data_IF_055681484129
#
_entry.id   IF_055681484129
#
_cell.length_a   1.000
_cell.length_b   1.000
_cell.length_c   1.000
_cell.angle_alpha   90.00
_cell.angle_beta   90.00
_cell.angle_gamma   90.00
#
_symmetry.space_group_name_H-M   'P 1'
#
loop_
_entity.id
_entity.type
_entity.pdbx_description
1 polymer ?
#
# COMPACT_ATOMS: atom_id res chain seq x y z
N UNK A 1 16.33 -9.59 -7.56
CA UNK A 1 15.56 -8.55 -6.79
C UNK A 1 14.21 -8.18 -7.60
N UNK A 2 14.18 -8.29 -8.37
CA UNK A 2 13.30 -7.46 -9.50
C UNK A 2 11.62 -8.66 -8.93
N UNK A 3 11.99 -10.03 -9.37
CA UNK A 3 11.09 -10.92 -9.19
C UNK A 3 10.59 -10.90 -7.35
N UNK A 4 11.35 -10.66 -7.08
CA UNK A 4 10.77 -10.80 -5.16
C UNK A 4 9.82 -9.56 -4.92
N UNK A 5 10.42 -8.21 -5.67
CA UNK A 5 9.85 -7.29 -5.39
C UNK A 5 7.95 -7.57 -6.29
N UNK A 6 8.33 -8.26 -7.42
CA UNK A 6 6.91 -8.40 -8.12
C UNK A 6 5.96 -9.03 -7.24
N UNK A 7 6.43 -10.34 -6.77
CA UNK A 7 5.90 -11.18 -5.92
C UNK A 7 5.39 -10.53 -4.78
N UNK A 8 6.17 -10.09 -4.05
CA UNK A 8 5.58 -9.03 -2.82
C UNK A 8 5.03 -8.19 -2.95
N UNK A 9 4.47 -7.40 -4.47
CA UNK A 9 3.51 -6.71 -5.22
C UNK A 9 2.01 -7.05 -5.16
N UNK A 10 1.96 -8.24 -5.63
CA UNK A 10 0.58 -9.10 -6.31
C UNK A 10 -0.32 -7.86 -6.18
N UNK A 11 -1.79 -7.93 -5.08
CA UNK A 11 -2.99 -7.19 -5.13
C UNK A 11 -2.40 -6.12 -4.24
N UNK A 12 -1.11 -5.30 -4.10
CA UNK A 12 -0.69 -4.46 -3.02
C UNK A 12 0.03 -3.29 -4.02
N UNK A 13 0.00 -2.18 -3.40
CA UNK A 13 0.72 -0.87 -4.13
C UNK A 13 1.82 -0.33 -3.71
N UNK A 14 2.49 -1.40 -2.92
CA UNK A 14 3.91 -1.29 -1.85
C UNK A 14 4.60 -2.47 -1.08
N UNK A 15 5.16 -2.62 -1.89
CA UNK A 15 6.67 -3.97 -1.22
C UNK A 15 7.46 -3.29 -0.07
N UNK A 16 7.94 -3.87 0.57
CA UNK A 16 9.32 -3.79 1.29
C UNK A 16 10.48 -4.53 1.05
N UNK A 17 11.60 -3.85 1.44
CA UNK A 17 13.20 -4.68 0.32
C UNK A 17 13.93 -4.63 1.69
N UNK A 18 14.06 -5.58 1.86
CA UNK A 18 15.16 -5.82 3.10
C UNK A 18 16.10 -4.98 2.94
N UNK A 19 16.44 -4.15 3.65
CA UNK A 19 18.05 -3.21 3.41
C UNK A 19 18.10 -2.30 2.18
N UNK A 20 16.82 -1.85 1.31
CA UNK A 20 16.88 -1.36 0.39
C UNK A 20 15.87 0.05 0.45
N UNK A 21 14.80 -0.21 1.21
CA UNK A 21 14.13 0.22 1.48
C UNK A 21 12.16 -0.23 0.98
N UNK A 22 11.63 0.61 -0.24
CA UNK A 22 10.63 0.30 -0.60
C UNK A 22 10.32 0.49 -2.34
N UNK A 23 9.61 -0.03 -2.58
CA UNK A 23 8.94 0.50 -4.09
C UNK A 23 7.44 0.54 -4.13
N UNK A 24 6.89 1.39 -4.39
CA UNK A 24 5.40 1.51 -4.53
C UNK A 24 5.20 1.86 -6.09
N UNK A 25 3.66 1.61 -6.61
CA UNK A 25 2.90 1.78 -7.48
C UNK A 25 1.75 2.13 -7.51
N UNK A 26 1.61 3.02 -8.66
CA UNK A 26 0.45 3.46 -9.21
C UNK A 26 -0.08 3.78 -10.56
N UNK A 27 -1.02 3.87 -10.72
CA UNK A 27 -1.92 4.22 -12.34
C UNK A 27 -1.26 5.97 -12.76
N UNK A 28 -1.01 6.48 -11.97
CA UNK A 28 0.09 7.65 -12.11
C UNK A 28 1.23 7.98 -11.59
N UNK A 29 2.19 8.70 -11.20
CA UNK A 29 2.94 9.83 -10.60
C UNK A 29 2.17 10.22 -9.49
N UNK A 30 1.85 10.97 -9.21
CA UNK A 30 0.74 11.51 -8.42
C UNK A 30 0.09 10.38 -7.05
N UNK A 31 -0.67 9.75 -8.26
CA UNK A 31 -0.79 8.23 -6.80
C UNK A 31 0.65 7.72 -5.93
N UNK A 32 1.02 7.05 -7.20
CA UNK A 32 2.66 6.80 -6.27
C UNK A 32 3.41 7.41 -5.41
N UNK A 33 3.18 8.52 -5.37
CA UNK A 33 3.90 9.48 -4.62
C UNK A 33 3.07 9.73 -3.29
N UNK A 34 1.81 10.01 -3.59
CA UNK A 34 0.44 9.67 -2.27
C UNK A 34 1.16 8.17 -1.59
N UNK A 35 1.28 6.64 -2.60
CA UNK A 35 1.41 5.66 -1.87
C UNK A 35 2.65 5.48 -1.06
N UNK A 36 3.96 6.10 -1.49
CA UNK A 36 5.24 6.43 -1.26
C UNK A 36 5.01 7.13 0.56
N UNK A 37 4.34 8.23 0.24
CA UNK A 37 4.29 8.77 1.61
C UNK A 37 3.36 8.40 2.78
N UNK A 38 2.37 7.71 2.24
CA UNK A 38 1.59 6.69 3.74
C UNK A 38 2.39 5.93 3.93
N UNK A 39 2.86 4.84 2.79
CA UNK A 39 3.42 3.86 3.53
C UNK A 39 4.73 4.21 4.63
N UNK A 40 5.68 4.99 4.06
CA UNK A 40 6.55 5.97 4.97
C UNK A 40 5.57 6.23 6.58
N UNK A 41 4.75 6.98 6.23
CA UNK A 41 3.93 7.68 7.54
C UNK A 41 3.75 6.36 8.32
N UNK A 42 3.15 4.88 7.53
CA UNK A 42 3.01 3.87 8.28
C UNK A 42 3.55 3.59 9.00
N UNK A 43 5.27 3.46 8.34
CA UNK A 43 6.31 2.46 8.64
C UNK A 43 6.54 3.25 10.23
N UNK A 44 7.12 4.71 9.95
CA UNK A 44 7.08 5.71 11.36
C UNK A 44 6.48 4.86 12.33
N UNK A 45 4.53 5.30 11.97
CA UNK A 45 3.96 4.78 13.04
C UNK A 45 4.05 3.72 13.84
N UNK A 46 4.05 2.40 12.86
CA UNK A 46 4.40 0.95 13.32
C UNK A 46 6.26 1.04 14.13
N UNK A 47 6.48 1.94 13.83
CA UNK A 47 8.05 1.81 14.29
C UNK A 47 7.96 2.39 15.71
N UNK A 48 7.32 3.33 15.94
CA UNK A 48 7.01 4.18 17.14
C UNK A 48 6.30 3.32 18.08
N UNK A 49 5.19 2.89 17.44
CA UNK A 49 4.47 2.06 18.50
C UNK A 49 4.63 0.77 19.31
N UNK A 50 6.25 0.20 17.95
CA UNK A 50 6.72 -1.08 18.13
C UNK A 50 7.70 -1.12 19.23
N UNK A 51 7.91 0.54 19.36
CA UNK A 51 9.18 0.72 20.61
C UNK A 51 8.89 1.13 21.73
N UNK A 52 7.46 2.03 21.68
CA UNK A 52 6.46 1.82 22.97
C UNK A 52 6.01 0.75 23.78
N UNK A 53 6.33 -0.77 23.20
CA UNK A 53 6.00 -2.14 23.78
C UNK A 53 5.11 -2.47 23.09
N UNK A 54 3.55 -1.76 22.57
CA UNK A 54 2.53 -2.57 21.72
C UNK A 54 1.98 -1.79 20.81
N UNK A 55 1.65 -2.67 19.69
CA UNK A 55 1.19 -2.02 18.31
C UNK A 55 -0.18 -2.63 18.43
N UNK A 56 -1.14 -2.12 18.65
CA UNK A 56 -2.61 -1.91 18.60
C UNK A 56 -2.90 -2.67 17.00
N UNK A 57 -3.26 -4.06 16.90
CA UNK A 57 -3.83 -4.10 15.69
C UNK A 57 -5.44 -3.64 15.16
N UNK A 58 -5.47 -3.30 14.10
CA UNK A 58 -7.00 -3.34 13.75
C UNK A 58 -7.70 -4.25 14.14
N UNK A 59 -9.36 -4.10 14.21
CA UNK A 59 -9.88 -5.82 14.27
C UNK A 59 -10.00 -5.70 12.99
N UNK A 60 -10.66 -7.02 12.73
CA UNK A 60 -10.48 -8.01 11.32
C UNK A 60 -11.41 -7.22 10.63
N UNK A 61 -12.65 -7.10 11.27
CA UNK A 61 -13.78 -6.49 10.13
C UNK A 61 -13.45 -4.78 9.79
N UNK A 62 -13.02 -4.23 10.79
CA UNK A 62 -12.52 -2.99 10.23
C UNK A 62 -11.39 -2.97 8.82
N UNK A 63 -10.52 -4.35 8.98
CA UNK A 63 -9.19 -4.51 8.06
C UNK A 63 -10.09 -4.77 6.48
N UNK A 64 -11.28 -6.00 6.91
CA UNK A 64 -11.96 -6.22 5.67
C UNK A 64 -12.99 -4.79 5.32
N UNK A 65 -13.47 -4.38 5.93
CA UNK A 65 -14.47 -3.16 5.60
C UNK A 65 -13.67 -2.21 4.74
N UNK A 66 -12.43 -2.21 4.97
CA UNK A 66 -10.96 -0.75 3.86
C UNK A 66 -10.81 -1.22 3.14
N UNK A 67 -10.39 -2.96 2.69
CA UNK A 67 -10.08 -3.59 1.65
C UNK A 67 -10.83 -3.70 0.87
N UNK A 68 -12.50 -3.83 1.30
CA UNK A 68 -13.51 -3.71 0.35
C UNK A 68 -13.77 -2.13 -0.39
N UNK A 69 -13.33 -1.29 0.33
CA UNK A 69 -13.64 0.28 -0.09
C UNK A 69 -12.16 0.40 -1.15
N UNK A 70 -11.67 -0.11 -0.81
CA UNK A 70 -10.23 -0.22 -1.64
C UNK A 70 -10.50 -0.40 -3.04
N UNK A 71 -10.69 -1.70 -2.70
CA UNK A 71 -11.44 -2.61 -3.97
C UNK A 71 -12.48 -2.07 -4.86
N UNK A 72 -13.61 -1.13 -4.13
CA UNK A 72 -14.64 -0.33 -4.74
C UNK A 72 -13.86 0.94 -5.65
N UNK A 73 -13.07 1.42 -4.65
CA UNK A 73 -12.33 2.58 -5.56
C UNK A 73 -11.06 2.16 -6.62
N UNK A 74 -10.64 1.11 -6.44
CA UNK A 74 -9.63 0.53 -7.56
C UNK A 74 -10.01 0.56 -8.68
N UNK A 75 -11.30 -0.27 -8.62
CA UNK A 75 -12.44 -0.87 -9.84
C UNK A 75 -12.85 0.87 -10.42
N UNK A 76 -13.16 1.76 -9.68
CA UNK A 76 -13.53 2.71 -10.05
C UNK A 76 -12.72 3.73 -10.79
N UNK A 77 -11.95 3.43 -10.68
CA UNK A 77 -10.34 4.40 -11.14
C UNK A 77 -9.66 3.51 -12.23
N UNK A 78 -9.90 2.45 -12.35
CA UNK A 78 -9.33 1.47 -13.45
C UNK A 78 -10.40 2.09 -14.67
N UNK A 79 -11.80 2.19 -14.82
CA UNK A 79 -12.82 2.13 -15.57
C UNK A 79 -12.22 3.83 -15.83
N UNK A 80 -12.06 4.64 -15.49
CA UNK A 80 -11.74 6.40 -15.79
C UNK A 80 -10.57 6.09 -16.25
N UNK A 81 -9.52 5.82 -16.17
CA UNK A 81 -8.40 5.17 -16.96
C UNK A 81 -8.41 4.63 -18.44
N UNK A 82 -9.51 4.28 -18.70
CA UNK A 82 -10.11 3.67 -19.89
C UNK A 82 -10.60 4.17 -21.12
N UNK A 83 -10.38 5.65 -21.32
CA UNK A 83 -10.88 5.84 -22.94
C UNK A 83 -9.87 6.20 -23.57
N UNK A 84 -8.61 5.54 -24.08
CA UNK A 84 -7.35 5.39 -24.89
C UNK A 84 -7.14 3.73 -24.95
N UNK A 85 -7.91 3.09 -25.34
CA UNK A 85 -7.63 1.77 -26.40
C UNK A 85 -8.87 1.81 -27.04
#
# INVERSE_FOLDING_TARGET
LADNVCAALEERNAALIRNHGAVCVGGDLSETLSTCELLERLAQIYYYASVAGNVGILPADVVEAEVAIFDMRRQAHLKNISPRL
#
